data_IF_518461671834
#
_entry.id   IF_518461671834
#
_cell.length_a   1.000
_cell.length_b   1.000
_cell.length_c   1.000
_cell.angle_alpha   90.00
_cell.angle_beta   90.00
_cell.angle_gamma   90.00
#
_symmetry.space_group_name_H-M   'P 1'
#
loop_
_entity.id
_entity.type
_entity.pdbx_description
1 polymer ?
#
# COMPACT_ATOMS: atom_id res chain seq x y z
N UNK A 1 -6.30 -16.00 -6.19
CA UNK A 1 -5.96 -15.93 -7.25
C UNK A 1 -5.02 -17.25 -7.91
N UNK A 2 -4.34 -17.66 -6.88
CA UNK A 2 -3.09 -18.22 -7.11
C UNK A 2 -4.00 -19.92 -7.48
N UNK A 3 -4.83 -20.26 -6.88
CA UNK A 3 -5.49 -21.85 -6.59
C UNK A 3 -6.12 -21.48 -8.36
N UNK A 4 -6.66 -20.31 -8.64
CA UNK A 4 -7.37 -20.41 -10.01
C UNK A 4 -6.52 -20.44 -11.48
N UNK A 5 -5.09 -19.70 -10.93
CA UNK A 5 -4.01 -19.75 -11.59
C UNK A 5 -3.45 -20.97 -12.36
N UNK A 6 -3.30 -21.64 -11.58
CA UNK A 6 -3.14 -22.94 -11.38
C UNK A 6 -3.43 -23.74 -12.39
N UNK A 7 -5.38 -23.79 -11.33
CA UNK A 7 -6.08 -24.78 -12.47
C UNK A 7 -6.37 -24.15 -13.99
N UNK A 8 -6.37 -23.24 -14.27
CA UNK A 8 -6.16 -22.87 -15.67
C UNK A 8 -4.93 -23.40 -16.60
N UNK A 9 -3.88 -23.14 -15.58
CA UNK A 9 -2.81 -23.40 -16.48
C UNK A 9 -2.97 -24.98 -16.42
N UNK A 10 -3.06 -25.71 -15.45
CA UNK A 10 -3.14 -26.84 -15.80
C UNK A 10 -3.87 -27.56 -16.78
N UNK A 11 -5.31 -26.88 -17.08
CA UNK A 11 -6.03 -27.56 -18.03
C UNK A 11 -5.47 -26.94 -19.21
N UNK A 12 -4.91 -25.83 -19.51
CA UNK A 12 -4.69 -25.24 -20.74
C UNK A 12 -3.79 -26.15 -21.06
N UNK A 13 -2.48 -26.63 -20.28
CA UNK A 13 -1.44 -27.17 -20.91
C UNK A 13 -1.89 -28.97 -21.19
N UNK A 14 -3.07 -29.09 -20.69
CA UNK A 14 -3.50 -30.18 -20.97
C UNK A 14 -4.20 -30.39 -22.72
N UNK A 15 -5.03 -29.85 -22.85
CA UNK A 15 -5.39 -28.94 -24.16
C UNK A 15 -4.53 -28.52 -25.17
N UNK A 16 -3.59 -27.84 -24.85
CA UNK A 16 -2.20 -27.76 -25.72
C UNK A 16 -1.74 -28.82 -26.15
N UNK A 17 -1.04 -29.93 -25.10
CA UNK A 17 -0.57 -31.29 -25.19
C UNK A 17 -1.20 -31.85 -26.39
N UNK A 18 -2.69 -31.96 -26.32
CA UNK A 18 -3.48 -32.76 -27.34
C UNK A 18 -3.73 -32.37 -28.17
N UNK A 19 -3.01 -31.45 -28.88
CA UNK A 19 -2.93 -30.31 -30.13
C UNK A 19 -4.20 -29.19 -30.35
N UNK A 20 -4.46 -28.46 -29.32
CA UNK A 20 -4.89 -27.06 -29.53
C UNK A 20 -4.07 -26.41 -29.54
N UNK A 21 -4.65 -25.11 -30.50
CA UNK A 21 -3.51 -24.15 -30.58
C UNK A 21 -3.24 -23.17 -29.29
N UNK A 22 -3.03 -22.90 -28.76
CA UNK A 22 -2.32 -21.99 -27.93
C UNK A 22 -2.96 -21.03 -27.71
N UNK A 23 -2.81 -20.01 -28.41
CA UNK A 23 -3.36 -18.73 -29.22
C UNK A 23 -4.84 -18.51 -28.95
N UNK A 24 -5.82 -20.00 -29.30
CA UNK A 24 -6.87 -19.88 -29.67
C UNK A 24 -7.90 -20.29 -28.07
N UNK A 25 -6.86 -21.20 -27.25
CA UNK A 25 -7.13 -21.37 -26.05
C UNK A 25 -7.12 -20.27 -25.04
N UNK A 26 -5.64 -19.14 -24.80
CA UNK A 26 -5.81 -18.11 -24.80
C UNK A 26 -7.20 -17.03 -24.79
N UNK A 27 -7.53 -17.16 -26.29
CA UNK A 27 -8.76 -16.05 -26.50
C UNK A 27 -9.51 -16.43 -25.90
N UNK A 28 -10.00 -17.68 -25.94
CA UNK A 28 -11.29 -18.46 -25.55
C UNK A 28 -11.25 -18.11 -24.01
N UNK A 29 -10.35 -17.93 -23.06
CA UNK A 29 -10.38 -18.17 -21.89
C UNK A 29 -10.58 -16.69 -21.56
N UNK A 30 -9.63 -15.11 -22.36
CA UNK A 30 -9.91 -13.69 -22.21
C UNK A 30 -11.51 -13.94 -22.18
N UNK A 31 -12.22 -14.60 -23.25
CA UNK A 31 -13.46 -14.01 -23.47
C UNK A 31 -14.51 -14.64 -22.38
N UNK A 32 -14.52 -15.90 -21.95
CA UNK A 32 -14.71 -16.49 -20.95
C UNK A 32 -14.75 -15.73 -19.46
N UNK A 33 -13.43 -15.39 -19.19
CA UNK A 33 -13.06 -14.56 -17.94
C UNK A 33 -14.24 -12.71 -18.16
N UNK A 34 -14.43 -12.35 -19.25
CA UNK A 34 -15.09 -10.89 -19.59
C UNK A 34 -16.49 -11.03 -19.45
N UNK A 35 -17.09 -13.10 -19.56
CA UNK A 35 -18.46 -13.07 -19.67
C UNK A 35 -18.83 -13.27 -18.10
N UNK A 36 -17.79 -13.84 -16.94
CA UNK A 36 -17.88 -14.13 -15.98
C UNK A 36 -17.98 -13.22 -15.13
N UNK A 37 -17.07 -11.79 -15.38
CA UNK A 37 -16.48 -10.47 -14.33
C UNK A 37 -18.18 -9.58 -14.59
N UNK A 38 -18.78 -9.53 -15.89
CA UNK A 38 -19.64 -9.11 -16.12
C UNK A 38 -21.07 -9.60 -15.45
N UNK A 39 -21.32 -11.13 -15.25
CA UNK A 39 -22.10 -11.58 -14.86
C UNK A 39 -21.77 -11.73 -13.35
N UNK A 40 -20.79 -12.01 -12.49
CA UNK A 40 -20.13 -11.21 -10.95
C UNK A 40 -21.01 -9.99 -10.59
N UNK A 41 -20.73 -8.91 -11.87
CA UNK A 41 -20.95 -7.58 -11.61
C UNK A 41 -22.27 -7.56 -11.39
N UNK A 42 -23.38 -8.16 -11.99
CA UNK A 42 -24.98 -8.36 -12.38
C UNK A 42 -24.91 -8.62 -10.96
N UNK A 43 -24.55 -9.96 -9.90
CA UNK A 43 -25.20 -10.44 -9.07
C UNK A 43 -24.42 -9.79 -7.64
N UNK A 44 -23.71 -8.55 -8.17
CA UNK A 44 -23.11 -8.37 -7.08
C UNK A 44 -24.15 -7.61 -6.01
N UNK A 45 -23.98 -6.63 -4.97
CA UNK A 45 -25.00 -6.00 -3.68
C UNK A 45 -24.38 -5.19 -3.41
N UNK A 46 -24.55 -3.73 -4.18
CA UNK A 46 -23.46 -2.38 -3.29
C UNK A 46 -24.25 -2.59 -1.90
N UNK A 47 -22.98 -2.16 -1.10
CA UNK A 47 -23.36 -2.24 0.11
C UNK A 47 -23.25 -0.53 0.37
N UNK A 48 -24.33 -0.13 0.74
CA UNK A 48 -24.46 1.85 0.58
C UNK A 48 -24.84 1.91 2.06
N UNK A 49 -25.37 1.33 3.53
CA UNK A 49 -25.64 1.40 4.52
C UNK A 49 -24.90 1.48 5.82
N UNK A 50 -24.89 1.76 6.54
CA UNK A 50 -23.82 1.62 7.75
C UNK A 50 -23.84 -0.03 8.36
N UNK A 51 -25.35 0.00 8.53
CA UNK A 51 -25.52 -1.94 8.87
C UNK A 51 -25.01 -2.33 7.96
N UNK A 52 -25.14 -2.45 6.33
CA UNK A 52 -24.69 -3.14 5.96
C UNK A 52 -22.45 -3.53 5.79
N UNK A 53 -22.42 -2.33 6.28
CA UNK A 53 -20.94 -2.36 6.94
C UNK A 53 -20.33 -2.80 7.67
N UNK A 54 -21.21 -2.69 8.68
CA UNK A 54 -20.88 -2.86 9.86
C UNK A 54 -21.05 -5.13 10.15
N UNK A 55 -22.24 -5.58 9.05
CA UNK A 55 -22.28 -6.78 8.75
C UNK A 55 -21.26 -7.41 7.89
N UNK A 56 -20.79 -6.86 6.86
CA UNK A 56 -19.67 -7.24 6.29
C UNK A 56 -18.36 -7.03 6.83
N UNK A 57 -18.26 -6.47 7.65
CA UNK A 57 -16.59 -5.85 8.67
C UNK A 57 -16.97 -7.09 9.91
N UNK A 58 -17.64 -6.90 10.19
CA UNK A 58 -18.14 -7.87 11.69
C UNK A 58 -17.85 -9.52 10.99
N UNK A 59 -17.96 -10.18 9.99
CA UNK A 59 -18.51 -10.97 9.23
C UNK A 59 -16.53 -10.79 8.98
N UNK A 60 -15.98 -10.48 8.24
CA UNK A 60 -14.60 -10.45 7.80
C UNK A 60 -13.76 -10.09 9.23
N UNK A 61 -13.53 -9.70 10.47
CA UNK A 61 -13.23 -9.73 11.23
C UNK A 61 -13.71 -11.12 12.39
N UNK A 62 -14.68 -11.55 11.76
CA UNK A 62 -15.07 -12.74 13.37
C UNK A 62 -15.96 -12.11 14.15
N UNK A 63 -15.77 -10.72 14.65
CA UNK A 63 -15.78 -10.16 15.77
C UNK A 63 -17.18 -9.08 15.46
N UNK A 64 -17.76 -8.54 16.28
CA UNK A 64 -19.26 -7.89 15.95
C UNK A 64 -18.73 -6.73 16.15
N UNK A 65 -18.10 -6.01 17.55
CA UNK A 65 -17.79 -4.85 18.06
C UNK A 65 -16.81 -3.94 17.13
N UNK A 66 -15.61 -5.06 16.52
CA UNK A 66 -14.74 -4.50 15.05
C UNK A 66 -15.80 -3.99 13.94
N UNK A 67 -17.10 -4.69 13.58
CA UNK A 67 -17.40 -4.72 12.72
C UNK A 67 -18.60 -3.17 12.49
N UNK A 68 -18.99 -2.42 14.06
CA UNK A 68 -19.46 -1.31 14.36
C UNK A 68 -18.27 -0.47 14.46
N UNK A 69 -17.19 -0.67 15.34
CA UNK A 69 -15.96 0.04 15.03
C UNK A 69 -15.78 0.91 13.61
N UNK A 70 -15.40 -0.15 13.14
CA UNK A 70 -15.66 0.07 11.08
C UNK A 70 -16.45 0.98 10.85
N UNK A 71 -17.79 0.93 10.80
CA UNK A 71 -18.75 1.17 10.10
C UNK A 71 -18.70 2.53 10.56
N UNK A 72 -18.41 2.52 11.93
CA UNK A 72 -18.41 4.74 12.93
C UNK A 72 -17.63 5.30 11.88
N UNK A 73 -15.82 4.31 11.49
CA UNK A 73 -15.28 5.21 11.44
C UNK A 73 -15.09 5.42 9.52
N UNK A 74 -15.88 4.68 8.82
CA UNK A 74 -16.22 4.92 7.42
C UNK A 74 -17.36 6.25 7.57
N UNK A 75 -18.38 5.99 8.21
CA UNK A 75 -19.05 7.33 8.67
C UNK A 75 -18.61 8.47 9.02
N UNK A 76 -17.53 8.45 9.42
CA UNK A 76 -16.48 10.06 9.72
C UNK A 76 -15.75 10.50 8.93
N UNK A 77 -15.00 9.44 8.31
CA UNK A 77 -14.17 9.73 6.83
C UNK A 77 -15.00 9.87 5.69
N UNK A 78 -16.06 9.47 5.52
CA UNK A 78 -16.53 9.11 4.31
C UNK A 78 -16.20 7.59 3.42
N UNK A 79 -16.95 7.38 2.31
CA UNK A 79 -16.81 6.23 1.67
C UNK A 79 -15.00 6.60 1.15
N UNK A 80 -14.35 7.44 0.61
CA UNK A 80 -13.38 7.43 0.02
C UNK A 80 -11.98 7.74 0.98
N UNK A 81 -12.37 8.04 2.25
CA UNK A 81 -11.35 8.34 3.43
C UNK A 81 -10.70 6.82 3.70
N UNK A 82 -9.64 7.57 3.80
CA UNK A 82 -8.13 6.63 4.32
C UNK A 82 -8.18 6.06 6.38
N UNK A 83 -8.34 4.79 6.26
CA UNK A 83 -8.76 4.26 7.37
C UNK A 83 -7.26 3.47 7.68
N UNK A 84 -5.92 4.04 8.72
CA UNK A 84 -5.26 3.48 9.37
C UNK A 84 -5.43 2.55 10.82
N UNK A 85 -4.41 1.55 10.95
CA UNK A 85 -5.10 1.14 12.48
C UNK A 85 -3.45 1.03 13.08
N UNK A 86 -3.57 1.59 14.15
CA UNK A 86 -1.95 1.53 14.78
C UNK A 86 -2.77 1.00 16.13
N UNK A 87 -1.35 0.36 16.69
CA UNK A 87 -1.21 -0.36 18.42
C UNK A 87 -1.75 0.72 19.28
N UNK A 88 -2.53 0.76 19.77
CA UNK A 88 -2.47 1.25 21.39
C UNK A 88 -1.84 0.64 22.35
N UNK A 89 -1.35 1.53 23.19
CA UNK A 89 -0.65 0.83 24.71
C UNK A 89 -2.18 0.65 25.40
N UNK A 90 -3.50 1.00 25.39
CA UNK A 90 -4.17 1.09 25.86
C UNK A 90 -5.50 -0.80 25.86
N UNK A 91 -6.18 -1.34 26.62
CA UNK A 91 -7.22 -2.50 26.24
C UNK A 91 -8.70 -2.20 25.32
N UNK A 92 -8.58 -0.78 24.92
CA UNK A 92 -9.67 -0.13 24.82
C UNK A 92 -9.32 0.18 22.76
N UNK A 93 -10.21 -0.13 21.90
CA UNK A 93 -9.61 -0.14 20.39
C UNK A 93 -10.54 1.08 20.47
N UNK A 94 -10.01 2.37 20.00
CA UNK A 94 -10.54 3.43 19.72
C UNK A 94 -10.79 4.21 18.57
N UNK A 95 -11.57 5.28 18.03
CA UNK A 95 -11.71 5.43 16.51
C UNK A 95 -11.27 6.89 16.54
N UNK A 96 -10.30 7.84 16.13
CA UNK A 96 -9.88 9.35 16.40
C UNK A 96 -9.50 9.45 14.74
N UNK A 97 -10.22 10.37 14.49
CA UNK A 97 -10.18 11.30 13.22
C UNK A 97 -9.11 12.48 13.13
N UNK A 98 -7.90 12.13 12.39
CA UNK A 98 -7.18 12.89 12.29
C UNK A 98 -6.92 13.37 10.88
N UNK A 99 -6.64 15.09 11.05
CA UNK A 99 -6.20 15.25 9.54
C UNK A 99 -5.01 15.01 8.88
N UNK A 100 -4.84 13.74 7.67
CA UNK A 100 -3.96 13.37 7.21
C UNK A 100 -3.92 13.49 5.68
N UNK A 101 -3.50 13.19 5.03
CA UNK A 101 -3.20 12.79 3.34
C UNK A 101 -2.36 11.82 3.27
N UNK A 102 -3.12 10.98 2.03
CA UNK A 102 -2.01 9.85 1.65
C UNK A 102 -2.30 9.98 0.44
N UNK A 103 -1.41 10.17 -0.91
CA UNK A 103 -1.01 9.62 -2.11
C UNK A 103 -0.37 8.49 -2.91
N UNK A 104 -0.73 8.40 -3.90
CA UNK A 104 -0.49 6.61 -4.77
C UNK A 104 0.47 6.94 -4.88
N UNK A 105 2.60 7.10 -4.02
CA UNK A 105 3.64 7.25 -4.56
C UNK A 105 4.06 6.60 -3.56
N UNK A 106 4.73 4.89 -3.73
CA UNK A 106 5.24 4.27 -3.12
C UNK A 106 6.98 4.87 -2.24
N UNK A 107 7.84 4.70 -1.33
CA UNK A 107 9.25 4.68 -1.12
C UNK A 107 10.33 4.25 -2.82
N UNK A 108 10.97 5.15 -3.07
CA UNK A 108 11.73 4.71 -4.59
C UNK A 108 12.87 3.53 -4.48
N UNK A 109 13.33 3.39 -3.06
CA UNK A 109 14.15 1.87 -2.77
C UNK A 109 13.57 1.22 -1.75
N UNK A 110 13.46 -0.22 -1.43
CA UNK A 110 12.88 -1.18 -0.77
C UNK A 110 14.01 -1.14 0.80
N UNK A 111 14.83 -0.58 0.36
CA UNK A 111 15.70 -0.29 1.53
C UNK A 111 15.64 0.75 2.51
N UNK A 112 14.48 1.71 2.36
CA UNK A 112 13.60 2.51 3.38
C UNK A 112 13.10 1.62 4.28
N UNK A 113 12.52 0.41 3.86
CA UNK A 113 11.76 0.15 5.27
C UNK A 113 11.69 -0.19 6.61
N UNK A 114 11.49 0.54 7.34
CA UNK A 114 11.54 0.12 8.93
C UNK A 114 10.93 -1.06 9.79
N UNK A 115 9.73 -1.51 9.19
CA UNK A 115 8.80 -2.79 9.57
C UNK A 115 9.16 -3.97 8.42
N UNK A 116 9.84 -4.44 8.54
CA UNK A 116 10.82 -5.54 7.13
C UNK A 116 9.64 -6.60 7.46
N UNK A 117 8.55 -6.94 8.20
CA UNK A 117 7.21 -7.36 8.29
C UNK A 117 5.95 -7.39 7.20
N UNK A 118 5.98 -6.11 7.47
CA UNK A 118 4.60 -5.28 7.18
C UNK A 118 5.29 -4.75 5.28
N UNK A 119 6.46 -4.74 5.21
CA UNK A 119 7.14 -4.19 4.47
C UNK A 119 7.17 -2.15 4.38
N UNK A 120 7.03 -1.39 5.78
CA UNK A 120 6.21 -0.67 5.22
C UNK A 120 7.14 0.63 6.12
N UNK A 121 7.68 1.64 5.73
CA UNK A 121 8.53 2.92 6.31
C UNK A 121 7.82 3.65 7.42
N UNK A 122 7.47 2.88 8.59
CA UNK A 122 6.85 3.91 9.03
C UNK A 122 7.69 5.05 10.36
N UNK A 123 7.44 6.31 10.59
CA UNK A 123 8.12 7.41 11.33
C UNK A 123 7.51 8.13 11.67
N UNK A 124 7.80 8.10 13.13
CA UNK A 124 7.63 9.20 14.61
C UNK A 124 8.11 11.01 14.62
N UNK A 125 7.14 11.88 14.43
CA UNK A 125 7.66 12.96 13.67
C UNK A 125 8.68 13.63 13.36
N UNK A 126 8.71 12.97 11.75
CA UNK A 126 9.51 13.32 10.76
C UNK A 126 9.65 14.65 10.46
N UNK A 127 10.97 14.90 9.77
CA UNK A 127 11.20 16.24 9.37
C UNK A 127 10.77 16.25 7.58
N UNK A 128 10.10 16.85 7.08
CA UNK A 128 9.53 16.48 5.76
C UNK A 128 10.20 17.36 4.98
N UNK A 129 10.60 17.29 3.80
CA UNK A 129 11.31 17.71 2.39
C UNK A 129 10.45 17.50 1.50
N UNK A 130 9.95 19.01 1.29
CA UNK A 130 8.91 18.64 -0.10
C UNK A 130 9.96 19.49 -1.60
N UNK A 131 10.24 19.32 -2.28
CA UNK A 131 11.40 19.52 -3.73
C UNK A 131 10.44 19.00 -5.02
N UNK A 132 10.56 20.69 -5.56
CA UNK A 132 9.66 19.96 -7.03
C UNK A 132 10.38 19.55 -8.12
N UNK A 133 11.69 19.24 -8.25
CA UNK A 133 12.61 18.46 -9.21
C UNK A 133 13.15 17.26 -8.68
N UNK A 134 13.72 16.91 -9.73
CA UNK A 134 14.47 15.59 -9.52
C UNK A 134 15.92 16.20 -8.67
N UNK A 135 16.31 15.07 -7.85
CA UNK A 135 17.20 15.31 -7.09
C UNK A 135 18.37 13.91 -7.41
N UNK A 136 19.32 14.55 -8.11
CA UNK A 136 20.35 13.50 -8.43
C UNK A 136 21.43 13.85 -7.95
N UNK A 137 21.58 14.51 -7.00
CA UNK A 137 22.76 15.04 -7.01
C UNK A 137 23.27 15.40 -5.20
N UNK A 138 24.12 14.54 -4.58
CA UNK A 138 23.81 14.90 -3.01
C UNK A 138 24.43 16.07 -2.58
N UNK A 139 25.05 16.89 -3.19
CA UNK A 139 25.53 18.34 -3.03
C UNK A 139 23.96 19.17 -2.56
N UNK A 140 23.29 19.05 -3.41
CA UNK A 140 21.93 20.17 -2.75
C UNK A 140 21.39 19.34 -1.80
N UNK A 141 21.28 18.24 -1.05
CA UNK A 141 20.74 17.82 -0.16
C UNK A 141 21.59 18.10 1.25
N UNK A 142 23.15 17.93 1.17
CA UNK A 142 24.12 17.60 2.37
C UNK A 142 23.93 19.31 3.14
N UNK A 143 23.47 20.14 2.91
CA UNK A 143 23.51 21.53 3.98
C UNK A 143 22.54 20.95 4.98
N UNK A 144 21.42 20.49 4.32
CA UNK A 144 19.90 19.93 4.95
C UNK A 144 20.35 18.50 5.47
N UNK A 145 21.32 17.46 5.02
CA UNK A 145 21.02 16.46 6.15
C UNK A 145 21.80 17.01 7.00
N UNK A 146 22.77 17.55 6.93
CA UNK A 146 24.32 17.89 8.61
C UNK A 146 23.28 18.51 9.43
N UNK A 147 22.23 19.10 9.27
CA UNK A 147 21.31 19.95 10.11
C UNK A 147 20.21 18.96 10.46
N UNK A 148 19.53 17.79 9.87
CA UNK A 148 19.06 17.10 10.50
C UNK A 148 19.82 16.12 11.43
N UNK A 149 20.70 15.17 10.62
CA UNK A 149 21.40 14.11 11.60
C UNK A 149 21.45 14.27 12.86
N UNK A 150 22.47 15.94 12.74
CA UNK A 150 22.03 16.17 14.67
C UNK A 150 21.33 16.53 15.73
N UNK A 151 19.56 16.06 14.89
CA UNK A 151 18.58 16.45 15.77
C UNK A 151 18.28 15.14 15.95
N UNK A 152 18.24 14.29 14.98
CA UNK A 152 18.55 12.40 15.41
C UNK A 152 16.99 12.22 15.18
N UNK A 153 16.01 13.23 14.53
CA UNK A 153 14.85 13.02 14.02
C UNK A 153 14.90 12.15 13.04
N UNK A 154 14.07 11.90 12.17
CA UNK A 154 14.14 11.18 10.86
C UNK A 154 13.44 12.27 9.92
N UNK A 155 14.01 11.93 8.73
CA UNK A 155 13.56 12.98 7.37
C UNK A 155 13.11 11.91 5.93
N UNK A 156 11.75 12.52 6.08
CA UNK A 156 11.21 12.03 4.78
C UNK A 156 11.05 13.00 3.93
N UNK A 157 11.69 12.92 2.56
CA UNK A 157 11.69 13.29 0.99
C UNK A 157 10.77 12.94 0.04
N UNK A 158 10.02 14.20 -0.46
CA UNK A 158 9.22 13.88 -1.49
C UNK A 158 9.57 14.78 -2.61
N UNK A 159 10.00 14.38 -3.59
CA UNK A 159 10.27 14.80 -4.79
C UNK A 159 9.67 14.04 -5.95
N UNK A 160 10.23 15.35 -7.36
CA UNK A 160 9.72 14.69 -8.74
C UNK A 160 10.18 13.04 -8.85
N UNK A 161 11.34 12.83 -8.39
CA UNK A 161 12.59 11.55 -8.46
C UNK A 161 13.59 12.23 -7.67
N UNK A 162 14.06 11.05 -7.07
CA UNK A 162 15.55 11.00 -6.39
C UNK A 162 16.48 9.89 -6.98
N UNK A 163 17.37 10.01 -7.13
CA UNK A 163 17.95 9.19 -8.43
C UNK A 163 19.85 9.27 -8.20
N UNK A 164 20.49 8.52 -9.00
CA UNK A 164 22.13 8.56 -8.85
C UNK A 164 22.36 8.42 -7.68
N UNK A 165 23.61 9.33 -7.41
CA UNK A 165 24.47 9.62 -6.42
C UNK A 165 23.66 10.05 -5.01
N UNK A 166 22.44 10.60 -5.16
CA UNK A 166 21.74 10.87 -3.83
C UNK A 166 20.84 9.78 -3.60
N UNK A 167 20.40 9.00 -4.23
CA UNK A 167 19.85 7.73 -4.03
C UNK A 167 20.57 6.79 -3.49
N UNK A 168 22.00 6.85 -3.66
CA UNK A 168 22.90 5.80 -3.29
C UNK A 168 23.16 6.18 -1.65
N UNK A 169 23.78 7.42 -1.71
CA UNK A 169 23.82 7.90 -0.33
C UNK A 169 23.05 8.02 0.74
N UNK A 170 21.64 8.31 0.44
CA UNK A 170 20.70 8.27 1.30
C UNK A 170 20.50 6.50 1.63
N UNK A 171 20.37 5.93 1.17
CA UNK A 171 20.36 3.99 1.09
C UNK A 171 21.27 3.74 1.98
N UNK A 172 22.68 3.86 1.57
CA UNK A 172 24.08 4.02 2.51
C UNK A 172 24.01 4.43 3.52
N UNK A 173 23.56 5.54 3.94
CA UNK A 173 23.25 6.03 5.11
C UNK A 173 22.38 5.90 6.09
N UNK A 174 21.31 5.20 5.53
CA UNK A 174 19.90 4.35 6.22
C UNK A 174 20.73 2.99 6.43
N UNK A 175 21.04 2.28 6.07
CA UNK A 175 21.30 0.66 6.15
C UNK A 175 22.72 0.99 7.43
N UNK A 176 23.25 2.47 7.47
CA UNK A 176 24.48 2.37 8.48
C UNK A 176 23.76 2.99 9.56
N UNK A 177 22.55 3.49 9.95
CA UNK A 177 21.70 3.62 10.56
C UNK A 177 22.00 5.08 11.24
N UNK A 178 23.32 6.07 10.21
CA UNK A 178 23.53 7.13 10.70
C UNK A 178 22.61 8.16 10.26
N UNK A 179 21.77 7.81 8.99
CA UNK A 179 20.14 9.22 8.76
C UNK A 179 18.71 8.12 8.69
N UNK A 180 17.71 8.09 9.28
CA UNK A 180 16.26 7.57 9.27
C UNK A 180 16.28 8.29 8.52
N UNK A 181 15.82 7.99 7.25
CA UNK A 181 14.96 8.55 5.94
C UNK A 181 14.17 7.25 5.43
N UNK A 182 13.54 7.90 4.34
CA UNK A 182 12.86 7.74 3.68
C UNK A 182 12.62 8.94 2.19
N UNK A 183 12.63 8.04 0.71
CA UNK A 183 12.40 9.07 -0.43
C UNK A 183 11.44 8.40 -0.77
N UNK A 184 10.48 9.67 -1.24
CA UNK A 184 9.00 9.17 -2.32
C UNK A 184 9.38 10.08 -3.61
#
# INVERSE_FOLDING_TARGET
>A
ATVLAQAIMLEGLKNVAAGANPIFVKKGIDRAVETVVDEIKKISIPVESKESIAHVASIAANEREIGELIADAMEKVGKDGVITVEESKGTATTVEVVEGMEFDRGYVSPYFVTNTEAMEAEFEEPYILIHEKKISAINDLLPLLEKVVRTGKPLVIIAEDIEGEALATLVVNKLRGTLNCAAV
#
